data_IF_206253501431
#
_entry.id   IF_206253501431
#
_cell.length_a   1.000
_cell.length_b   1.000
_cell.length_c   1.000
_cell.angle_alpha   90.00
_cell.angle_beta   90.00
_cell.angle_gamma   90.00
#
_symmetry.space_group_name_H-M   'P 1'
#
loop_
_entity.id
_entity.type
_entity.pdbx_description
1 polymer ?
#
# COMPACT_ATOMS: atom_id res chain seq x y z
N UNK A 1 27.28 -31.74 -7.71
CA UNK A 1 26.52 -30.12 -8.27
C UNK A 1 27.36 -29.97 -9.16
N UNK A 2 27.01 -29.67 -10.62
CA UNK A 2 27.90 -29.73 -11.77
C UNK A 2 27.26 -28.02 -11.92
N UNK A 3 28.04 -27.39 -12.66
CA UNK A 3 27.91 -25.88 -13.24
C UNK A 3 26.89 -25.69 -13.42
N UNK A 4 26.14 -26.84 -14.08
CA UNK A 4 24.43 -26.40 -15.09
C UNK A 4 23.67 -26.58 -13.47
N UNK A 5 23.99 -26.90 -12.41
CA UNK A 5 22.98 -27.20 -11.30
C UNK A 5 22.95 -25.86 -10.50
N UNK A 6 24.62 -25.16 -10.33
CA UNK A 6 24.64 -23.79 -9.83
C UNK A 6 24.03 -22.65 -11.02
N UNK A 7 23.96 -22.64 -12.19
CA UNK A 7 23.09 -21.92 -13.04
C UNK A 7 21.64 -21.94 -13.06
N UNK A 8 21.13 -23.44 -12.74
CA UNK A 8 19.76 -23.67 -13.07
C UNK A 8 19.15 -23.05 -11.31
N UNK A 9 20.12 -23.23 -10.17
CA UNK A 9 19.99 -22.99 -9.27
C UNK A 9 19.72 -21.24 -8.73
N UNK A 10 20.48 -20.62 -9.45
CA UNK A 10 20.35 -19.15 -9.65
C UNK A 10 19.53 -18.12 -10.35
N UNK A 11 19.10 -19.28 -11.59
CA UNK A 11 17.80 -18.85 -12.14
C UNK A 11 16.68 -19.18 -11.31
N UNK A 12 16.22 -20.14 -10.80
CA UNK A 12 15.12 -20.72 -9.88
C UNK A 12 15.20 -19.24 -8.68
N UNK A 13 16.36 -19.58 -7.93
CA UNK A 13 16.22 -17.93 -6.98
C UNK A 13 16.19 -16.76 -7.36
N UNK A 14 16.80 -16.40 -8.52
CA UNK A 14 16.37 -15.14 -9.00
C UNK A 14 14.54 -14.82 -9.21
N UNK A 15 13.87 -16.17 -9.33
CA UNK A 15 12.30 -16.10 -9.83
C UNK A 15 11.75 -16.35 -8.58
N UNK A 16 12.06 -17.02 -7.74
CA UNK A 16 11.30 -17.03 -6.23
C UNK A 16 11.86 -15.57 -5.62
N UNK A 17 13.49 -14.77 -5.22
CA UNK A 17 13.18 -13.68 -5.27
C UNK A 17 12.00 -12.54 -5.99
N UNK A 18 11.96 -12.85 -7.34
CA UNK A 18 11.26 -11.68 -8.05
C UNK A 18 9.26 -11.84 -7.21
N UNK A 19 9.46 -13.27 -7.42
CA UNK A 19 7.85 -13.51 -6.63
C UNK A 19 7.53 -13.02 -5.73
N UNK A 20 8.76 -13.34 -4.82
CA UNK A 20 8.50 -13.02 -3.34
C UNK A 20 8.22 -11.36 -2.97
N UNK A 21 9.02 -10.84 -4.02
CA UNK A 21 8.86 -9.14 -3.60
C UNK A 21 7.60 -8.81 -4.88
N UNK A 22 6.92 -9.53 -5.72
CA UNK A 22 5.32 -8.97 -5.88
C UNK A 22 4.50 -9.29 -4.82
N UNK A 23 5.03 -10.41 -4.30
CA UNK A 23 3.51 -11.17 -3.21
C UNK A 23 3.77 -9.76 -2.01
N UNK A 24 5.17 -9.36 -1.82
CA UNK A 24 5.54 -8.56 -0.71
C UNK A 24 4.51 -6.62 -1.16
N UNK A 25 4.91 -6.46 -2.44
CA UNK A 25 4.61 -5.28 -2.82
C UNK A 25 3.07 -5.32 -2.83
N UNK A 26 2.17 -6.66 -3.26
CA UNK A 26 0.80 -6.63 -3.30
C UNK A 26 -0.31 -6.71 -1.58
N UNK A 27 0.92 -6.91 -0.74
CA UNK A 27 0.54 -7.50 0.66
C UNK A 27 0.41 -5.88 1.30
N UNK A 28 -0.10 -4.81 0.75
CA UNK A 28 -0.96 -4.14 1.36
C UNK A 28 -0.62 -2.96 2.19
N UNK A 29 0.74 -2.90 2.85
CA UNK A 29 0.94 -2.09 3.68
C UNK A 29 0.48 -0.36 3.04
N UNK A 30 0.64 0.05 2.07
CA UNK A 30 0.24 1.73 1.56
C UNK A 30 -1.88 1.40 1.39
N UNK A 31 -2.30 0.64 1.45
CA UNK A 31 -3.58 0.94 0.80
C UNK A 31 -4.41 1.45 2.21
N UNK A 32 -3.94 1.28 3.33
CA UNK A 32 -4.35 1.91 4.36
C UNK A 32 -4.01 3.54 4.95
N UNK A 33 -2.75 3.61 4.32
CA UNK A 33 -2.13 5.00 4.55
C UNK A 33 -2.85 6.26 3.25
N UNK A 34 -3.31 5.53 2.30
CA UNK A 34 -3.68 6.18 1.27
C UNK A 34 -5.27 6.63 1.74
N UNK A 35 -5.97 5.48 1.82
CA UNK A 35 -7.69 5.55 2.29
C UNK A 35 -7.74 6.56 3.24
N UNK A 36 -6.77 6.62 4.63
CA UNK A 36 -7.12 7.12 5.99
C UNK A 36 -6.71 9.09 5.00
N UNK A 37 -5.93 9.36 4.28
CA UNK A 37 -5.61 10.64 3.52
C UNK A 37 -6.03 10.93 2.25
N UNK A 38 -7.25 10.04 2.18
CA UNK A 38 -8.29 10.03 1.28
C UNK A 38 -9.67 10.61 1.87
N UNK A 39 -9.14 10.31 3.11
CA UNK A 39 -10.85 10.95 3.73
C UNK A 39 -9.97 12.37 4.24
N UNK A 40 -9.04 13.26 4.25
CA UNK A 40 -8.37 14.37 4.93
C UNK A 40 -9.22 15.19 4.44
N UNK A 41 -9.71 15.42 3.12
CA UNK A 41 -10.58 16.66 2.49
C UNK A 41 -12.63 16.54 2.90
N UNK A 42 -12.34 15.54 3.20
CA UNK A 42 -13.83 15.29 3.76
C UNK A 42 -14.46 15.81 5.47
N UNK A 43 -13.26 15.13 6.17
CA UNK A 43 -13.24 15.31 7.16
C UNK A 43 -12.69 17.02 7.85
N UNK A 44 -12.64 17.58 7.00
CA UNK A 44 -12.73 18.91 7.61
C UNK A 44 -14.54 20.16 7.08
N UNK A 45 -14.76 18.98 6.29
CA UNK A 45 -16.12 19.60 6.05
C UNK A 45 -17.14 19.55 7.63
N UNK A 46 -16.82 18.31 8.16
CA UNK A 46 -17.65 17.80 9.21
C UNK A 46 -17.64 18.88 10.59
N UNK A 47 -16.56 19.77 10.58
CA UNK A 47 -16.51 21.08 11.22
C UNK A 47 -17.44 22.38 10.82
N UNK A 48 -18.07 22.08 9.68
CA UNK A 48 -19.40 23.08 9.45
C UNK A 48 -20.43 22.70 10.79
N UNK A 49 -20.41 22.79 11.97
CA UNK A 49 -21.45 22.33 12.82
C UNK A 49 -22.59 23.81 12.60
N UNK A 50 -23.40 23.76 12.69
CA UNK A 50 -24.38 24.38 12.44
C UNK A 50 -24.12 26.05 13.43
N UNK A 51 -24.31 27.62 12.27
CA UNK A 51 -24.24 28.29 12.67
C UNK A 51 -25.49 28.88 13.54
N UNK A 52 -25.27 28.77 14.86
CA UNK A 52 -26.44 29.56 15.30
C UNK A 52 -26.81 30.93 14.82
N UNK A 53 -27.75 30.89 14.22
CA UNK A 53 -28.65 31.62 13.82
C UNK A 53 -28.53 33.23 14.33
N UNK A 54 -27.98 34.08 14.63
CA UNK A 54 -28.47 35.28 13.96
C UNK A 54 -30.36 35.75 14.40
N UNK A 55 -29.99 36.06 15.82
CA UNK A 55 -31.74 35.84 16.30
C UNK A 55 -31.47 37.79 16.81
N UNK A 56 -31.83 38.74 15.63
CA UNK A 56 -32.27 39.76 16.17
C UNK A 56 -33.57 39.91 16.82
#
# INVERSE_FOLDING_TARGET
MDTNDLRAALTVLMLLIFVGIVWWSYSGKRRQAFDEAAQLPFTEEDDSGPEPGNRR
#
